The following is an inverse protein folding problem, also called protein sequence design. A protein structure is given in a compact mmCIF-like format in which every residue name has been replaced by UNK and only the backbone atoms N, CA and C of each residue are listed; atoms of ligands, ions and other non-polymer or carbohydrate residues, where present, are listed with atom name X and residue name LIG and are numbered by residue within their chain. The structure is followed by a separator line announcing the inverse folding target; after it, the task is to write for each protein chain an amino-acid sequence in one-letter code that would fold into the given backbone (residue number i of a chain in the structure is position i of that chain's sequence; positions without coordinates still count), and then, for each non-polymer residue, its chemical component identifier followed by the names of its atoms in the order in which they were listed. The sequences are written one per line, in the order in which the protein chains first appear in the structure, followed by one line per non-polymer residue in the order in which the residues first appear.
data_IF_795461717422
#
_entry.id   IF_795461717422
#
_cell.length_a   1.000
_cell.length_b   1.000
_cell.length_c   1.000
_cell.angle_alpha   90.00
_cell.angle_beta   90.00
_cell.angle_gamma   90.00
#
_symmetry.space_group_name_H-M   'P 1'
#
loop_
_entity.id
_entity.type
_entity.pdbx_description
1 polymer ?
#
# COMPACT_ATOMS: atom_id res chain seq x y z
N UNK A 1 -16.81 -6.26 -0.69
CA UNK A 1 -15.81 -5.47 -1.73
C UNK A 1 -14.91 -6.09 -1.25
N UNK A 2 -14.27 -6.54 -2.33
CA UNK A 2 -12.74 -7.74 -2.38
C UNK A 2 -11.68 -6.48 -2.13
N UNK A 3 -10.32 -7.10 -2.14
CA UNK A 3 -9.33 -6.22 -1.42
C UNK A 3 -8.48 -6.97 -3.21
N UNK A 4 -7.87 -6.13 -3.88
CA UNK A 4 -6.81 -6.58 -4.50
C UNK A 4 -5.41 -6.09 -4.83
N UNK A 5 -4.40 -6.89 -4.62
CA UNK A 5 -3.46 -6.21 -4.70
C UNK A 5 -2.42 -6.50 -6.19
N UNK A 6 -2.48 -5.55 -6.85
CA UNK A 6 -1.63 -5.24 -7.93
C UNK A 6 -0.48 -6.35 -7.89
N UNK A 7 0.24 -6.77 -8.93
CA UNK A 7 1.19 -7.48 -9.21
C UNK A 7 2.71 -6.56 -8.57
N UNK A 8 2.56 -4.66 -9.07
CA UNK A 8 3.36 -3.86 -8.71
C UNK A 8 3.26 -4.07 -6.88
N UNK A 9 2.29 -3.98 -6.30
CA UNK A 9 2.37 -4.02 -4.80
C UNK A 9 2.86 -5.13 -4.09
N UNK A 10 2.29 -6.35 -4.97
CA UNK A 10 2.85 -7.83 -3.91
C UNK A 10 4.39 -7.48 -4.06
N UNK A 11 5.02 -7.17 -5.20
CA UNK A 11 6.82 -7.16 -5.40
C UNK A 11 7.32 -6.19 -4.56
N UNK A 12 6.29 -5.17 -3.90
CA UNK A 12 6.80 -4.27 -3.42
C UNK A 12 7.01 -5.20 -1.44
N UNK A 13 5.53 -5.51 -1.57
CA UNK A 13 5.75 -6.28 -0.47
C UNK A 13 6.84 -7.87 -0.09
N UNK A 14 7.27 -8.28 -1.12
CA UNK A 14 8.10 -9.11 -0.66
C UNK A 14 9.52 -8.82 -1.19
N UNK A 15 9.74 -7.23 -1.51
CA UNK A 15 10.90 -6.68 -1.19
C UNK A 15 10.89 -6.00 0.30
N UNK A 16 10.08 -5.39 0.91
CA UNK A 16 9.74 -5.15 2.51
C UNK A 16 10.37 -6.10 3.36
N UNK A 17 9.85 -7.26 2.93
CA UNK A 17 9.93 -8.76 3.88
C UNK A 17 10.97 -8.87 3.71
N UNK A 18 11.99 -9.40 2.39
CA UNK A 18 13.10 -9.48 2.51
C UNK A 18 14.30 -8.40 2.89
N UNK A 19 13.91 -7.51 2.97
CA UNK A 19 14.77 -6.16 3.29
C UNK A 19 14.63 -6.37 4.71
N UNK A 20 13.60 -6.56 5.73
CA UNK A 20 13.62 -6.48 6.55
C UNK A 20 13.95 -7.68 7.37
N UNK A 21 14.01 -8.85 7.11
CA UNK A 21 14.41 -10.37 7.41
C UNK A 21 16.01 -10.27 7.35
N UNK A 22 16.86 -9.43 6.76
CA UNK A 22 17.67 -9.19 6.60
C UNK A 22 18.44 -8.08 7.46
N UNK A 23 17.78 -6.95 7.71
CA UNK A 23 18.50 -5.96 8.93
C UNK A 23 17.84 -6.21 9.84
N UNK A 24 16.88 -7.05 10.52
CA UNK A 24 16.34 -7.35 11.61
C UNK A 24 16.57 -8.96 11.79
N UNK A 25 14.44 -9.70 11.82
CA UNK A 25 14.68 -10.83 11.80
C UNK A 25 13.59 -11.36 10.91
N UNK A 26 13.78 -12.39 10.71
CA UNK A 26 12.32 -13.09 10.01
C UNK A 26 10.68 -12.68 10.77
N UNK A 27 11.35 -12.92 12.39
CA UNK A 27 10.07 -12.60 13.21
C UNK A 27 9.59 -11.54 12.77
N UNK A 28 10.15 -10.49 12.77
CA UNK A 28 9.78 -8.84 12.74
C UNK A 28 9.36 -8.02 11.22
N UNK A 29 10.17 -9.21 10.01
CA UNK A 29 9.98 -9.35 9.12
C UNK A 29 8.04 -9.55 8.79
N UNK A 30 7.86 -10.66 9.25
CA UNK A 30 6.45 -11.47 9.19
C UNK A 30 5.89 -10.51 10.13
N UNK A 31 5.77 -9.61 10.91
CA UNK A 31 5.07 -9.00 12.00
C UNK A 31 4.34 -8.06 10.96
N UNK A 32 5.55 -7.38 10.20
CA UNK A 32 5.07 -6.10 9.72
C UNK A 32 4.38 -6.35 8.32
N UNK A 33 4.35 -7.56 7.50
CA UNK A 33 3.45 -7.83 6.52
C UNK A 33 2.35 -8.02 7.48
N UNK A 34 2.27 -9.12 7.93
CA UNK A 34 1.02 -8.80 8.58
C UNK A 34 0.29 -7.57 9.03
N UNK A 35 0.53 -6.85 9.39
CA UNK A 35 0.31 -5.76 10.35
C UNK A 35 -0.43 -5.04 8.98
N UNK A 36 0.76 -5.14 8.14
CA UNK A 36 0.37 -3.99 6.60
C UNK A 36 -1.31 -4.78 6.30
N UNK A 37 -1.44 -5.79 6.14
CA UNK A 37 -2.00 -7.16 5.59
C UNK A 37 -3.72 -6.34 6.30
N UNK A 38 -3.32 -6.49 7.60
CA UNK A 38 -4.25 -6.62 8.73
C UNK A 38 -4.83 -5.10 8.47
N UNK A 39 -4.05 -3.94 8.45
CA UNK A 39 -4.86 -3.01 8.44
C UNK A 39 -5.27 -2.41 6.89
N UNK A 40 -4.78 -3.00 6.07
CA UNK A 40 -5.56 -2.90 4.28
C UNK A 40 -7.38 -3.69 4.67
N UNK A 41 -7.32 -5.16 5.29
CA UNK A 41 -8.74 -5.47 5.33
C UNK A 41 -9.91 -4.41 6.08
N UNK A 42 -9.19 -3.59 7.23
CA UNK A 42 -10.15 -2.66 7.09
C UNK A 42 -11.05 -1.56 6.54
N UNK A 43 -10.31 -1.60 5.07
CA UNK A 43 -10.32 -0.57 4.17
C UNK A 43 -11.83 -0.85 3.76
N UNK A 44 -12.47 -2.43 3.65
CA UNK A 44 -13.15 -3.52 3.33
C UNK A 44 -14.55 -2.70 3.46
N UNK A 45 -14.96 -2.20 4.10
CA UNK A 45 -16.10 -1.11 4.86
C UNK A 45 -16.03 0.06 4.87
N UNK A 46 -14.82 0.54 4.81
CA UNK A 46 -14.42 2.12 4.94
C UNK A 46 -13.47 2.30 4.40
N UNK A 47 -13.84 2.02 2.63
CA UNK A 47 -13.10 2.61 1.48
C UNK A 47 -12.82 4.26 1.50
N UNK A 48 -12.80 5.42 2.07
CA UNK A 48 -12.53 6.24 2.49
C UNK A 48 -11.73 6.99 3.73
N UNK A 49 -11.86 5.79 4.26
CA UNK A 49 -10.90 6.31 5.62
C UNK A 49 -9.59 6.75 5.75
N UNK A 50 -8.75 6.56 4.14
CA UNK A 50 -7.45 7.11 4.36
C UNK A 50 -7.65 8.41 4.17
N UNK A 51 -6.26 8.92 3.96
CA UNK A 51 -5.99 10.29 3.77
C UNK A 51 -6.13 10.41 2.13
N UNK A 52 -6.09 11.24 1.42
CA UNK A 52 -5.97 11.44 -0.12
C UNK A 52 -4.75 11.93 -0.91
N UNK A 53 -4.06 10.78 -1.55
CA UNK A 53 -2.71 10.84 -1.92
C UNK A 53 -2.58 12.26 -2.78
N UNK A 54 -1.91 13.12 -2.28
CA UNK A 54 -1.79 14.63 -3.01
C UNK A 54 -0.60 14.57 -4.19
N UNK A 55 0.10 13.08 -4.03
CA UNK A 55 1.34 13.11 -5.38
C UNK A 55 0.40 12.73 -6.78
N UNK A 56 -0.79 12.26 -6.44
CA UNK A 56 -1.42 11.15 -7.86
C UNK A 56 -2.91 12.29 -7.95
N UNK A 57 -2.80 13.23 -7.45
CA UNK A 57 -3.88 14.32 -7.72
C UNK A 57 -4.47 14.66 -9.56
N UNK A 58 -3.82 14.32 -10.15
CA UNK A 58 -4.10 14.40 -11.61
C UNK A 58 -4.20 13.16 -12.51
N UNK A 59 -4.72 11.97 -11.55
CA UNK A 59 -4.92 10.76 -11.92
C UNK A 59 -6.46 11.37 -12.14
N UNK A 60 -7.05 10.07 -12.95
CA UNK A 60 -8.67 9.87 -13.08
C UNK A 60 -9.35 9.17 -11.35
N UNK A 61 -8.22 8.37 -10.53
CA UNK A 61 -8.45 7.37 -9.85
C UNK A 61 -8.30 8.43 -8.47
N UNK A 62 -9.35 8.42 -7.58
CA UNK A 62 -9.16 9.07 -6.44
C UNK A 62 -8.13 8.55 -5.42
N UNK A 63 -7.03 8.34 -5.57
CA UNK A 63 -6.00 7.69 -4.79
C UNK A 63 -6.15 8.13 -2.86
N UNK A 64 -5.46 7.11 -2.31
CA UNK A 64 -5.80 7.86 -0.86
C UNK A 64 -4.51 6.56 -0.38
N UNK A 65 -3.95 6.55 0.64
CA UNK A 65 -3.67 6.28 1.95
C UNK A 65 -3.65 6.13 3.15
N UNK A 66 -2.92 5.09 3.51
CA UNK A 66 -2.82 4.98 5.46
C UNK A 66 -1.38 4.69 5.06
N UNK A 67 -0.40 5.05 6.54
CA UNK A 67 0.77 4.89 6.78
C UNK A 67 0.62 3.80 8.41
N UNK A 68 1.54 2.58 8.02
CA UNK A 68 1.71 1.66 8.67
C UNK A 68 3.28 1.59 9.20
N UNK A 69 3.78 2.11 10.47
CA UNK A 69 4.98 2.15 10.84
C UNK A 69 5.59 3.67 9.91
N UNK A 70 6.55 2.97 9.18
CA UNK A 70 7.52 4.18 8.24
C UNK A 70 6.86 3.35 6.71
N UNK A 71 5.58 2.76 6.91
CA UNK A 71 5.30 1.87 5.09
C UNK A 71 4.31 2.94 4.50
N UNK A 72 4.19 3.18 4.00
CA UNK A 72 3.03 4.13 3.06
C UNK A 72 2.04 3.21 1.83
N UNK A 73 0.94 3.21 2.76
CA UNK A 73 0.12 1.91 1.41
C UNK A 73 -0.83 3.09 0.79
N UNK A 74 -0.36 2.73 -0.83
CA UNK A 74 -1.47 3.90 -1.38
C UNK A 74 -2.62 2.72 -2.35
N UNK A 75 -3.73 3.19 -2.29
CA UNK A 75 -4.81 2.74 -2.76
C UNK A 75 -5.87 3.40 -3.44
N UNK A 76 -6.99 2.76 -4.40
CA UNK A 76 -8.21 3.36 -4.79
C UNK A 76 -9.15 2.17 -4.69
N UNK A 77 -10.43 3.44 -4.54
CA UNK A 77 -11.76 2.39 -4.80
C UNK A 77 -12.43 2.23 -6.24
N UNK A 78 -12.18 0.86 -6.69
CA UNK A 78 -12.72 0.65 -8.04
C UNK A 78 -13.88 0.10 -8.07
N UNK A 79 -15.25 1.09 -7.88
CA UNK A 79 -16.58 0.95 -8.04
C UNK A 79 -17.09 0.16 -8.92
N UNK A 80 -16.26 0.10 -10.37
CA UNK A 80 -16.60 -0.76 -11.50
C UNK A 80 -16.36 -2.08 -11.04
N UNK A 81 -15.30 -2.41 -10.77
CA UNK A 81 -15.35 -3.79 -10.43
C UNK A 81 -15.17 -4.11 -8.87
N UNK A 82 -15.79 -3.14 -7.97
CA UNK A 82 -16.39 -3.54 -7.01
C UNK A 82 -15.19 -3.97 -6.06
N UNK A 83 -13.98 -3.46 -5.84
CA UNK A 83 -12.74 -3.38 -5.11
C UNK A 83 -12.08 -2.40 -5.17
N UNK A 84 -11.13 -2.80 -3.71
CA UNK A 84 -9.87 -2.02 -3.64
C UNK A 84 -9.03 -2.62 -4.24
N UNK A 85 -8.38 -1.71 -4.93
CA UNK A 85 -6.90 -1.98 -5.55
C UNK A 85 -5.62 -1.05 -4.76
N UNK A 86 -4.82 -1.89 -4.27
CA UNK A 86 -4.06 -1.46 -3.76
C UNK A 86 -2.12 -1.37 -4.51
N UNK A 87 -2.01 -0.31 -4.87
CA UNK A 87 -1.20 0.07 -6.17
C UNK A 87 0.22 0.05 -5.54
N UNK A 88 0.47 0.84 -4.67
CA UNK A 88 1.91 1.14 -3.84
C UNK A 88 2.24 0.85 -2.59
N UNK A 89 3.10 0.11 -2.19
CA UNK A 89 3.52 -0.21 -0.93
C UNK A 89 4.91 0.33 -0.17
N UNK A 90 5.27 1.36 -0.06
CA UNK A 90 7.11 1.94 0.17
C UNK A 90 7.04 2.26 1.39
N UNK A 91 8.19 2.57 1.83
CA UNK A 91 9.06 3.11 2.53
C UNK A 91 8.82 4.84 2.48
N UNK A 92 8.44 5.90 3.32
CA UNK A 92 8.10 7.37 3.52
C UNK A 92 9.44 7.51 4.11
N UNK A 93 10.24 7.23 3.60
CA UNK A 93 11.30 7.93 3.81
C UNK A 93 12.27 8.00 2.44
N UNK A 94 11.54 7.44 1.62
CA UNK A 94 11.89 7.37 0.29
C UNK A 94 11.25 8.73 -0.43
N UNK A 95 11.88 9.21 -1.74
CA UNK A 95 11.05 10.48 -2.40
C UNK A 95 9.96 10.13 -3.40
N UNK A 96 9.01 10.74 -2.95
CA UNK A 96 7.77 10.43 -3.61
C UNK A 96 7.26 10.12 -4.91
N UNK A 97 8.51 11.16 -5.69
CA UNK A 97 8.35 11.24 -6.82
C UNK A 97 8.64 10.03 -7.66
N UNK A 98 9.24 8.94 -6.86
CA UNK A 98 9.00 7.33 -7.20
C UNK A 98 8.17 6.67 -7.56
N UNK A 99 7.04 7.55 -7.32
CA UNK A 99 5.38 6.77 -7.77
C UNK A 99 5.00 6.82 -9.24
N UNK A 100 5.71 8.15 -9.70
CA UNK A 100 5.16 8.33 -10.87
C UNK A 100 6.24 7.49 -12.01
N UNK A 101 7.35 6.98 -12.10
CA UNK A 101 8.28 6.29 -12.53
C UNK A 101 7.31 4.86 -12.52
N UNK A 102 6.77 4.18 -11.56
CA UNK A 102 6.41 2.81 -11.77
C UNK A 102 5.25 2.85 -12.05
N UNK A 103 4.77 3.54 -12.70
CA UNK A 103 3.08 3.53 -13.32
C UNK A 103 3.46 2.93 -15.08
#
# INVERSE_FOLDING_TARGET
MKIFWTDFSKSELRRIFSYNKEIASLKIARKLITGITKEVSTMQSQPKIGQREEHLVDREQEFRYFVFKNYKVIYWHNIKKNRIEITYVFDTRQNPVKIHRTQ
#
